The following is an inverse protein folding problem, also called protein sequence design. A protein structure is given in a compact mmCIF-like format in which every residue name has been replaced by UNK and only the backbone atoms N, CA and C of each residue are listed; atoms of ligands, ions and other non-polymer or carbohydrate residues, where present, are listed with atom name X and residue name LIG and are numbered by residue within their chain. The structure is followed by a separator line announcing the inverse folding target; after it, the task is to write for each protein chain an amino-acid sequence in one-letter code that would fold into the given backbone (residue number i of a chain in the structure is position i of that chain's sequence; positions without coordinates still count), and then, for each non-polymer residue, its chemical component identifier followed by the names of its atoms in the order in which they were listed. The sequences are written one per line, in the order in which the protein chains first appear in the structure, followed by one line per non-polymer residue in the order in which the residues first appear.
data_IF_541980951448
#
_entry.id   IF_541980951448
#
_cell.length_a   1.000
_cell.length_b   1.000
_cell.length_c   1.000
_cell.angle_alpha   90.00
_cell.angle_beta   90.00
_cell.angle_gamma   90.00
#
_symmetry.space_group_name_H-M   'P 1'
#
loop_
_entity.id
_entity.type
_entity.pdbx_description
1 polymer ?
#
# COMPACT_ATOMS: atom_id res chain seq x y z
N UNK A 1 9.73 -22.34 -26.22
CA UNK A 1 8.47 -22.44 -25.05
C UNK A 1 9.49 -22.35 -24.50
N UNK A 2 10.37 -21.46 -23.69
CA UNK A 2 11.42 -21.34 -22.34
C UNK A 2 10.60 -21.63 -21.50
N UNK A 3 10.85 -22.62 -20.61
CA UNK A 3 10.69 -22.34 -18.88
C UNK A 3 11.31 -21.47 -18.27
N UNK A 4 10.90 -20.36 -17.90
CA UNK A 4 11.54 -19.71 -16.92
C UNK A 4 11.96 -20.51 -15.91
N UNK A 5 12.74 -20.61 -15.19
CA UNK A 5 12.78 -21.37 -13.72
C UNK A 5 12.83 -20.28 -13.12
N UNK A 6 11.19 -20.60 -12.23
CA UNK A 6 10.81 -20.06 -10.64
C UNK A 6 12.21 -19.81 -9.94
N UNK A 7 12.61 -18.19 -9.65
CA UNK A 7 13.92 -17.81 -9.15
C UNK A 7 12.65 -18.81 -7.80
N UNK A 8 14.32 -19.11 -7.06
CA UNK A 8 14.23 -20.18 -5.52
C UNK A 8 13.71 -19.03 -4.89
N UNK A 9 12.54 -19.02 -3.92
CA UNK A 9 12.63 -18.04 -2.49
C UNK A 9 14.21 -17.59 -1.67
N UNK A 10 14.20 -16.20 -1.86
CA UNK A 10 15.68 -15.45 -1.24
C UNK A 10 15.33 -15.93 0.50
N UNK A 11 16.29 -16.27 1.08
CA UNK A 11 16.55 -16.94 2.39
C UNK A 11 16.07 -16.08 3.77
N UNK A 12 16.00 -14.07 2.87
CA UNK A 12 14.95 -13.12 3.66
C UNK A 12 13.32 -13.12 3.46
N UNK A 13 13.33 -14.13 2.75
CA UNK A 13 11.63 -14.11 2.05
C UNK A 13 10.89 -14.34 3.27
N UNK A 14 10.93 -15.64 3.97
CA UNK A 14 10.27 -15.53 5.03
C UNK A 14 10.56 -14.08 6.59
N UNK A 15 11.33 -14.12 6.63
CA UNK A 15 11.80 -12.66 7.16
C UNK A 15 10.40 -11.69 6.79
N UNK A 16 10.77 -11.06 5.54
CA UNK A 16 9.57 -10.18 5.20
C UNK A 16 8.47 -10.41 5.01
N UNK A 17 8.02 -11.94 4.67
CA UNK A 17 6.47 -12.24 5.02
C UNK A 17 6.03 -12.38 6.56
N UNK A 18 7.26 -12.87 7.69
CA UNK A 18 6.53 -12.65 9.06
C UNK A 18 6.78 -10.99 9.73
N UNK A 19 7.71 -10.17 8.76
CA UNK A 19 7.86 -8.54 9.07
C UNK A 19 6.00 -8.02 8.64
N UNK A 20 6.02 -8.78 7.38
CA UNK A 20 4.37 -8.24 6.80
C UNK A 20 3.30 -8.81 7.40
N UNK A 21 3.34 -9.84 8.28
CA UNK A 21 2.28 -10.26 9.36
C UNK A 21 2.10 -9.78 10.46
N UNK A 22 3.22 -9.51 11.41
CA UNK A 22 3.31 -8.20 12.11
C UNK A 22 2.60 -7.16 12.15
N UNK A 23 3.59 -6.33 11.09
CA UNK A 23 2.54 -5.27 10.56
C UNK A 23 1.52 -4.89 9.96
N UNK A 24 0.79 -5.86 9.78
CA UNK A 24 -0.56 -6.23 9.69
C UNK A 24 -1.85 -6.46 11.04
N UNK A 25 -1.17 -7.42 11.71
CA UNK A 25 -1.37 -7.02 12.52
C UNK A 25 -1.82 -5.95 13.45
N UNK A 26 -0.25 -5.34 13.93
CA UNK A 26 -0.22 -3.59 14.47
C UNK A 26 -1.14 -2.87 13.84
N UNK A 27 -1.90 -2.92 12.49
CA UNK A 27 -2.09 -1.91 11.52
C UNK A 27 -3.57 -2.24 12.09
N UNK A 28 -4.30 -3.63 12.26
CA UNK A 28 -5.33 -4.15 12.49
C UNK A 28 -6.11 -4.08 13.74
N UNK A 29 -4.77 -3.77 15.19
CA UNK A 29 -5.04 -3.83 16.40
C UNK A 29 -5.19 -1.77 16.22
N UNK A 30 -4.44 -1.24 15.50
CA UNK A 30 -4.66 0.42 15.78
C UNK A 30 -5.60 0.73 15.01
N UNK A 31 -6.13 0.38 14.19
CA UNK A 31 -7.27 0.77 13.01
C UNK A 31 -8.61 0.18 14.37
N UNK A 32 -8.57 -0.69 14.87
CA UNK A 32 -9.92 -1.28 15.80
C UNK A 32 -9.64 -0.16 16.95
N UNK A 33 -8.36 -0.01 17.69
CA UNK A 33 -8.66 1.02 18.64
C UNK A 33 -9.07 2.44 18.36
N UNK A 34 -8.62 2.54 17.47
CA UNK A 34 -9.48 4.34 16.90
C UNK A 34 -10.69 3.93 16.90
N UNK A 35 -11.13 3.37 15.68
CA UNK A 35 -12.82 2.95 15.12
C UNK A 35 -13.87 3.00 16.81
N UNK A 36 -13.04 2.15 17.27
CA UNK A 36 -13.98 1.73 18.80
C UNK A 36 -14.05 3.28 19.74
N UNK A 37 -12.62 3.80 19.49
CA UNK A 37 -12.88 5.21 20.43
C UNK A 37 -13.89 5.96 19.80
N UNK A 38 -13.48 5.76 18.28
CA UNK A 38 -14.18 6.70 17.41
C UNK A 38 -15.99 7.11 17.52
N UNK A 39 -16.16 5.26 17.39
CA UNK A 39 -17.26 4.97 17.50
C UNK A 39 -18.09 5.18 18.92
N UNK A 40 -17.24 5.11 19.75
CA UNK A 40 -17.81 6.00 21.47
C UNK A 40 -17.93 6.80 21.62
N UNK A 41 -17.27 8.16 20.58
CA UNK A 41 -17.37 9.28 21.15
C UNK A 41 -18.52 10.08 20.19
N UNK A 42 -18.38 9.84 18.96
CA UNK A 42 -18.99 10.09 17.49
C UNK A 42 -20.09 8.92 17.15
N UNK A 43 -20.26 8.04 17.26
CA UNK A 43 -20.92 7.01 16.52
C UNK A 43 -20.82 6.76 15.40
N UNK A 44 -21.32 5.87 14.53
CA UNK A 44 -21.36 5.35 13.03
C UNK A 44 -21.25 6.48 12.53
N UNK A 45 -21.73 7.41 11.97
CA UNK A 45 -21.54 8.53 11.55
C UNK A 45 -20.36 9.29 11.73
N UNK A 46 -19.44 9.60 12.98
CA UNK A 46 -18.59 9.71 12.87
C UNK A 46 -16.98 8.73 12.33
N UNK A 47 -17.52 7.50 12.28
CA UNK A 47 -16.26 7.14 11.59
C UNK A 47 -16.63 6.59 10.14
N UNK A 48 -17.58 7.20 9.48
CA UNK A 48 -17.52 7.74 8.29
C UNK A 48 -17.03 8.97 7.95
N UNK A 49 -16.63 10.09 8.56
CA UNK A 49 -16.73 11.40 8.54
C UNK A 49 -14.87 11.50 9.38
N UNK A 50 -14.51 10.71 9.61
CA UNK A 50 -13.31 10.82 10.78
C UNK A 50 -11.91 10.90 9.26
N UNK A 51 -11.08 12.03 9.63
CA UNK A 51 -9.81 11.46 9.14
C UNK A 51 -9.15 10.64 9.22
N UNK A 52 -8.91 10.07 10.31
CA UNK A 52 -7.82 8.98 11.36
C UNK A 52 -8.56 8.20 10.31
N UNK A 53 -9.62 7.19 10.55
CA UNK A 53 -10.16 6.43 9.76
C UNK A 53 -9.88 6.26 8.47
N UNK A 54 -10.33 7.29 7.39
CA UNK A 54 -9.87 7.59 6.39
C UNK A 54 -8.51 7.36 5.75
N UNK A 55 -7.69 7.84 6.48
CA UNK A 55 -6.54 7.79 6.75
C UNK A 55 -5.76 6.38 6.44
N UNK A 56 -6.62 5.37 7.69
CA UNK A 56 -5.89 4.10 8.08
C UNK A 56 -6.52 2.95 6.43
N UNK A 57 -7.76 3.32 6.48
CA UNK A 57 -8.12 2.60 5.28
C UNK A 57 -7.55 2.38 3.55
N UNK A 58 -6.85 4.17 3.91
CA UNK A 58 -6.57 4.66 2.56
C UNK A 58 -5.04 4.02 2.63
N UNK A 59 -4.69 3.95 3.63
CA UNK A 59 -3.09 3.13 4.20
C UNK A 59 -3.31 2.40 3.71
N UNK A 60 -4.25 1.01 4.28
CA UNK A 60 -4.30 0.05 3.73
C UNK A 60 -4.32 -0.45 2.35
N UNK A 61 -4.92 0.21 2.02
CA UNK A 61 -5.37 -0.17 0.59
C UNK A 61 -4.07 0.49 -0.56
N UNK A 62 -3.18 0.87 -0.09
CA UNK A 62 -2.14 0.92 -0.24
C UNK A 62 -0.93 0.14 -0.08
N UNK A 63 -0.58 0.18 0.92
CA UNK A 63 0.85 -0.43 2.13
C UNK A 63 0.46 -1.95 1.96
N UNK A 64 -0.66 -2.49 1.59
CA UNK A 64 -0.77 -4.00 1.42
C UNK A 64 -0.62 -4.46 0.24
N UNK A 65 -0.87 -3.49 -0.93
CA UNK A 65 -0.75 -4.20 -2.61
C UNK A 65 1.11 -3.92 -2.80
N UNK A 66 1.49 -2.82 -2.21
CA UNK A 66 2.62 -2.42 -2.49
C UNK A 66 3.87 -3.35 -1.99
N UNK A 67 3.76 -3.80 -0.66
CA UNK A 67 4.04 -4.69 0.02
C UNK A 67 3.48 -6.36 0.01
N UNK A 68 2.72 -6.34 -0.76
CA UNK A 68 2.42 -8.04 -1.05
C UNK A 68 3.37 -7.84 -2.85
N UNK A 69 3.50 -6.53 -3.77
CA UNK A 69 3.93 -6.51 -4.90
C UNK A 69 5.43 -6.99 -4.37
N UNK A 70 6.22 -6.27 -3.72
CA UNK A 70 7.30 -6.67 -2.94
C UNK A 70 7.98 -7.99 -2.55
N UNK A 71 6.81 -8.64 -1.70
CA UNK A 71 6.88 -9.90 -1.33
C UNK A 71 6.80 -11.02 -2.20
N UNK A 72 6.32 -10.63 -3.62
CA UNK A 72 6.63 -11.73 -4.68
C UNK A 72 7.17 -11.64 -5.98
N UNK A 73 7.76 -10.42 -5.88
CA UNK A 73 8.88 -10.03 -7.02
C UNK A 73 9.68 -11.02 -7.00
N UNK A 74 10.31 -12.17 -5.95
CA UNK A 74 11.15 -12.80 -6.18
C UNK A 74 10.59 -14.45 -6.64
N UNK A 75 8.90 -14.55 -6.55
CA UNK A 75 8.64 -15.72 -6.65
C UNK A 75 8.22 -14.95 -8.26
N UNK A 76 7.27 -14.15 -8.61
CA UNK A 76 6.21 -14.09 -9.63
C UNK A 76 7.54 -13.47 -11.03
N UNK A 77 7.33 -13.54 -11.92
CA UNK A 77 7.07 -12.90 -13.33
C UNK A 77 7.11 -11.64 -13.25
N UNK A 78 7.87 -10.48 -13.92
CA UNK A 78 8.03 -9.04 -13.66
C UNK A 78 6.21 -8.50 -14.93
N UNK A 79 6.20 -10.22 -15.81
CA UNK A 79 4.40 -9.80 -16.11
C UNK A 79 3.49 -9.90 -15.54
N UNK A 80 3.45 -10.60 -14.59
CA UNK A 80 2.21 -10.78 -13.41
C UNK A 80 2.43 -9.77 -12.43
N UNK A 81 3.62 -9.43 -11.89
CA UNK A 81 3.46 -8.08 -11.02
C UNK A 81 2.69 -7.26 -11.81
N UNK A 82 3.38 -6.56 -12.82
CA UNK A 82 2.09 -5.68 -13.70
C UNK A 82 1.14 -5.67 -13.72
N UNK A 83 0.81 -7.07 -14.18
CA UNK A 83 -0.72 -7.26 -14.71
C UNK A 83 -1.57 -7.07 -13.34
N UNK A 84 -0.84 -7.33 -11.83
CA UNK A 84 -1.82 -7.40 -10.39
C UNK A 84 -1.39 -5.67 -10.42
N UNK A 85 -0.30 -5.13 -10.42
CA UNK A 85 -0.72 -3.75 -10.41
C UNK A 85 -1.47 -2.90 -10.87
N UNK A 86 -1.40 -3.31 -11.94
CA UNK A 86 -2.58 -2.70 -13.28
C UNK A 86 -4.12 -2.87 -12.52
N UNK A 87 -4.38 -3.65 -12.10
CA UNK A 87 -5.49 -4.72 -12.00
C UNK A 87 -5.70 -3.58 -9.74
N UNK A 88 -5.13 -3.84 -9.27
CA UNK A 88 -5.10 -3.29 -8.00
C UNK A 88 -4.94 -1.39 -8.01
N UNK A 89 -4.62 -0.72 -9.10
CA UNK A 89 -4.42 0.27 -9.26
C UNK A 89 -5.49 1.07 -9.11
N UNK A 90 -6.68 1.27 -9.35
CA UNK A 90 -8.12 1.75 -8.85
C UNK A 90 -8.17 1.80 -7.48
N UNK A 91 -7.88 0.49 -6.76
CA UNK A 91 -7.78 0.61 -5.49
C UNK A 91 -6.95 1.50 -4.60
N UNK A 92 -5.90 1.53 -4.98
CA UNK A 92 -4.94 2.34 -4.56
C UNK A 92 -5.34 4.10 -5.17
N UNK A 93 -6.05 4.22 -5.59
CA UNK A 93 -6.19 5.49 -5.63
C UNK A 93 -7.00 5.76 -5.40
N UNK A 94 -8.09 4.90 -4.94
CA UNK A 94 -9.24 5.20 -3.24
C UNK A 94 -8.51 5.60 -2.37
N UNK A 95 -7.40 4.47 -2.30
CA UNK A 95 -6.73 4.61 -1.52
C UNK A 95 -6.00 6.36 -1.35
N UNK A 96 -5.37 6.92 -2.34
CA UNK A 96 -4.90 8.02 -2.15
C UNK A 96 -5.95 8.99 -2.31
N UNK A 97 -7.14 8.78 -2.13
CA UNK A 97 -8.53 9.88 -2.64
C UNK A 97 -8.52 10.22 -0.87
N UNK A 98 -8.79 8.67 -0.21
CA UNK A 98 -9.10 8.72 1.34
C UNK A 98 -7.94 9.75 1.88
N UNK A 99 -7.03 9.51 1.88
CA UNK A 99 -6.08 9.99 2.28
C UNK A 99 -5.84 11.12 2.42
N UNK A 100 -6.11 11.76 1.36
CA UNK A 100 -6.43 13.45 0.18
C UNK A 100 -7.54 13.83 1.59
N UNK A 101 -8.83 13.26 1.56
CA UNK A 101 -9.93 13.26 2.74
C UNK A 101 -9.13 13.53 3.97
N UNK A 102 -8.60 12.59 4.37
CA UNK A 102 -7.74 12.59 5.63
C UNK A 102 -7.08 14.49 6.28
N UNK A 103 -6.31 14.59 4.46
CA UNK A 103 -5.18 15.74 4.28
C UNK A 103 -5.95 17.08 4.97
N UNK A 104 -7.44 17.21 3.88
CA UNK A 104 -7.98 18.09 4.29
C UNK A 104 -8.68 18.42 5.47
N UNK A 105 -9.56 17.19 5.85
CA UNK A 105 -10.25 16.91 6.66
C UNK A 105 -9.78 17.42 8.18
N UNK A 106 -7.81 16.88 8.15
CA UNK A 106 -7.43 16.99 9.27
C UNK A 106 -7.58 18.39 10.13
N UNK A 107 -7.35 18.93 10.94
CA UNK A 107 -7.36 20.35 12.02
C UNK A 107 -5.98 20.56 12.56
N UNK A 108 -5.06 19.51 11.61
CA UNK A 108 -3.60 19.39 12.04
C UNK A 108 -3.12 20.48 11.67
N UNK A 109 -1.77 21.13 11.86
CA UNK A 109 -1.27 22.02 11.65
C UNK A 109 -0.23 21.11 9.89
N UNK A 110 0.56 21.88 8.95
CA UNK A 110 0.45 21.36 8.32
C UNK A 110 2.64 20.62 8.35
N UNK A 111 2.62 20.97 9.27
CA UNK A 111 3.97 20.42 10.10
C UNK A 111 4.06 19.01 10.18
N UNK A 112 2.39 19.27 11.01
CA UNK A 112 2.44 17.50 11.81
C UNK A 112 2.35 16.06 10.64
N UNK A 113 3.27 15.20 11.58
CA UNK A 113 3.84 13.98 11.12
C UNK A 113 2.44 13.28 10.35
N UNK A 114 1.63 13.39 10.98
CA UNK A 114 0.50 12.62 10.15
C UNK A 114 -0.25 13.66 9.29
N UNK A 115 -0.04 14.59 8.84
CA UNK A 115 -0.25 15.46 7.97
C UNK A 115 0.53 14.89 6.93
N UNK A 116 1.77 15.05 7.13
CA UNK A 116 3.08 14.67 6.34
C UNK A 116 2.68 13.14 5.34
N UNK A 117 2.57 12.41 6.10
CA UNK A 117 2.26 11.00 5.81
C UNK A 117 1.06 10.71 5.34
N UNK A 118 -0.18 11.48 5.47
CA UNK A 118 -1.33 11.26 4.57
C UNK A 118 -0.73 11.98 3.01
N UNK A 119 -0.32 13.10 3.00
CA UNK A 119 0.07 13.63 1.58
C UNK A 119 1.07 12.55 0.81
N UNK A 120 2.45 12.20 1.81
CA UNK A 120 3.38 11.19 1.04
C UNK A 120 2.01 9.66 0.42
N UNK A 121 1.11 9.38 1.36
CA UNK A 121 0.44 8.55 0.88
C UNK A 121 -0.59 8.85 -0.40
N UNK A 122 -0.77 9.47 -0.43
CA UNK A 122 -1.38 10.46 -1.81
C UNK A 122 -0.70 10.23 -3.05
N UNK A 123 0.83 10.85 -3.00
CA UNK A 123 1.97 10.65 -3.82
C UNK A 123 2.62 9.45 -4.32
N UNK A 124 1.99 8.16 -2.98
CA UNK A 124 3.09 6.75 -3.11
C UNK A 124 1.47 5.82 -4.04
N UNK A 125 0.17 6.05 -3.63
CA UNK A 125 -0.80 6.08 -4.19
C UNK A 125 -1.16 5.98 -5.68
N UNK A 126 -0.76 7.57 -6.04
CA UNK A 126 -1.31 7.98 -7.43
C UNK A 126 -0.31 7.45 -8.33
N UNK A 127 1.23 8.00 -7.59
CA UNK A 127 2.67 7.75 -8.35
C UNK A 127 3.31 6.72 -8.29
N UNK A 128 3.21 5.68 -7.08
CA UNK A 128 3.76 4.89 -7.29
C UNK A 128 4.24 3.45 -8.58
N UNK A 129 2.20 3.26 -8.50
CA UNK A 129 1.88 2.24 -9.43
C UNK A 129 2.71 2.83 -11.08
N UNK A 130 2.78 3.31 -11.63
CA UNK A 130 2.89 3.88 -12.77
C UNK A 130 4.56 3.77 -12.62
N UNK A 131 5.41 4.37 -11.77
CA UNK A 131 6.66 4.44 -11.60
C UNK A 131 7.13 2.83 -11.45
N UNK A 132 6.64 1.87 -10.77
CA UNK A 132 6.63 0.37 -10.18
C UNK A 132 6.50 -0.13 -11.91
N UNK A 133 5.70 -0.03 -12.43
CA UNK A 133 5.00 -1.15 -13.47
C UNK A 133 6.65 -0.36 -14.67
N UNK A 134 6.92 0.82 -15.00
CA UNK A 134 7.91 1.30 -15.73
C UNK A 134 9.43 0.67 -15.24
N UNK A 135 9.39 0.50 -14.14
CA UNK A 135 11.14 -0.34 -13.55
C UNK A 135 10.97 -1.85 -13.71
N UNK A 136 9.71 -2.17 -13.36
CA UNK A 136 9.74 -3.64 -13.95
C UNK A 136 9.73 -3.96 -15.33
N UNK A 137 9.16 -3.10 -16.11
CA UNK A 137 9.51 -3.23 -17.49
C UNK A 137 10.68 -2.79 -17.88
N UNK A 138 12.07 -2.30 -17.97
CA UNK A 138 13.01 -1.79 -17.97
C UNK A 138 13.55 -2.85 -17.51
N UNK A 139 13.74 -3.46 -16.45
CA UNK A 139 14.29 -5.32 -16.02
C UNK A 139 13.89 -6.36 -17.23
N UNK A 140 12.74 -5.95 -17.90
CA UNK A 140 12.64 -6.83 -19.02
C UNK A 140 13.23 -6.95 -19.70
N UNK A 141 13.67 -5.83 -20.33
CA UNK A 141 14.83 -5.21 -21.84
C UNK A 141 15.86 -5.78 -21.57
N UNK A 142 16.36 -5.61 -20.19
CA UNK A 142 18.06 -6.02 -19.75
C UNK A 142 18.09 -7.42 -20.05
N UNK A 143 17.29 -8.22 -19.56
CA UNK A 143 17.40 -9.48 -19.40
C UNK A 143 17.03 -10.39 -20.58
N UNK A 144 16.98 -9.50 -21.42
CA UNK A 144 16.62 -10.17 -23.27
C UNK A 144 17.65 -9.61 -23.82
N UNK A 145 18.16 -8.46 -23.38
CA UNK A 145 19.72 -8.58 -24.50
C UNK A 145 21.27 -8.62 -23.65
N UNK A 146 20.62 -9.66 -22.60
CA UNK A 146 22.36 -10.84 -22.18
C UNK A 146 21.85 -12.23 -22.09
#
# INVERSE_FOLDING_TARGET
MGARTMGGKPANWWIMLAAGVFAAVFLLNDFMDHGHAILAHAGPKGLLTSPTIHHKIGEALIGVILFMTALMRPIWTPERLIANLKASYPLMLVGAALNALAWFGSGLPATDFNKIWFLLMVAIGAGGPPLLIRWLGKSKRTQAET
#
